data_IF_419672359277
#
_entry.id   IF_419672359277
#
_cell.length_a   1.000
_cell.length_b   1.000
_cell.length_c   1.000
_cell.angle_alpha   90.00
_cell.angle_beta   90.00
_cell.angle_gamma   90.00
#
_symmetry.space_group_name_H-M   'P 1'
#
loop_
_entity.id
_entity.type
_entity.pdbx_description
1 polymer ?
#
# COMPACT_ATOMS: atom_id res chain seq x y z
N UNK A 1 -4.91 40.27 -4.47
CA UNK A 1 -3.88 39.41 -4.90
C UNK A 1 -3.16 39.33 -3.67
N UNK A 2 -2.95 38.28 -2.73
CA UNK A 2 -2.16 37.91 -1.80
C UNK A 2 -0.86 36.94 -2.45
N UNK A 3 0.58 37.61 -2.58
CA UNK A 3 1.54 36.89 -2.57
C UNK A 3 2.32 36.78 -1.21
N UNK A 4 2.45 34.79 -1.45
CA UNK A 4 3.01 34.44 -0.48
C UNK A 4 4.57 34.49 -0.97
N UNK A 5 5.17 35.09 -0.22
CA UNK A 5 7.02 34.91 -0.19
C UNK A 5 7.31 33.40 0.67
N UNK A 6 7.91 32.75 -0.32
CA UNK A 6 8.75 31.47 0.62
C UNK A 6 9.49 31.99 1.79
N UNK A 7 9.94 31.43 2.99
CA UNK A 7 10.62 31.28 3.55
C UNK A 7 12.13 30.84 3.80
N UNK A 8 13.17 31.16 3.35
CA UNK A 8 14.12 29.99 3.37
C UNK A 8 14.53 29.53 4.16
N UNK A 9 14.24 28.04 4.79
CA UNK A 9 14.65 27.10 5.75
C UNK A 9 16.34 26.90 5.57
N UNK A 10 16.89 27.62 6.19
CA UNK A 10 18.22 27.29 5.83
C UNK A 10 18.66 27.24 7.34
N UNK A 11 18.07 25.63 7.65
CA UNK A 11 18.64 25.52 8.95
C UNK A 11 19.78 24.82 8.61
N UNK A 12 21.15 24.83 8.97
CA UNK A 12 22.27 24.52 8.62
C UNK A 12 22.19 23.60 9.60
N UNK A 13 23.52 22.01 9.22
CA UNK A 13 23.34 20.85 9.80
C UNK A 13 24.55 21.06 10.91
N UNK A 14 24.13 21.30 12.74
CA UNK A 14 24.72 21.44 13.10
C UNK A 14 25.78 19.99 13.07
N UNK A 15 27.47 19.90 13.19
CA UNK A 15 28.30 19.19 13.23
C UNK A 15 28.06 18.15 14.80
N UNK A 16 26.94 16.86 14.51
CA UNK A 16 27.27 16.16 15.77
C UNK A 16 28.79 15.35 15.53
N UNK A 17 29.36 14.88 16.57
CA UNK A 17 30.66 14.07 16.79
C UNK A 17 30.38 12.89 16.05
N UNK A 18 30.93 12.62 15.44
CA UNK A 18 30.69 11.47 14.43
C UNK A 18 31.26 10.36 15.15
N UNK A 19 30.24 9.89 15.56
CA UNK A 19 30.13 7.73 16.11
C UNK A 19 30.17 7.18 14.75
N UNK A 20 30.99 6.12 14.87
CA UNK A 20 31.26 5.30 13.96
C UNK A 20 29.85 4.42 14.21
N UNK A 21 28.96 4.61 13.01
CA UNK A 21 28.28 3.68 12.56
C UNK A 21 28.17 3.12 11.94
N UNK A 22 29.04 2.91 11.18
CA UNK A 22 29.10 1.75 10.25
C UNK A 22 28.79 0.09 10.68
N UNK A 23 28.89 -0.56 12.05
CA UNK A 23 28.53 -1.80 12.35
C UNK A 23 26.97 -1.77 12.55
N UNK A 24 25.88 -0.10 12.84
CA UNK A 24 24.43 -0.24 13.17
C UNK A 24 24.37 -0.46 11.39
N UNK A 25 24.97 0.64 10.22
CA UNK A 25 24.49 0.50 9.22
C UNK A 25 24.70 -0.47 8.40
N UNK A 26 25.51 -1.77 8.83
CA UNK A 26 25.70 -3.19 8.34
C UNK A 26 24.56 -3.98 8.68
N UNK A 27 24.64 -4.25 10.32
CA UNK A 27 23.13 -4.84 10.76
C UNK A 27 22.13 -4.56 10.33
N UNK A 28 21.63 -3.19 10.37
CA UNK A 28 20.07 -2.59 10.10
C UNK A 28 19.93 -2.76 8.33
N UNK A 29 20.68 -2.93 7.26
CA UNK A 29 21.16 -2.70 6.11
C UNK A 29 19.95 -3.83 5.41
N UNK A 30 19.77 -4.80 5.87
CA UNK A 30 18.31 -5.72 5.58
C UNK A 30 16.95 -5.47 5.53
N UNK A 31 17.06 -5.13 6.67
CA UNK A 31 16.08 -4.80 7.65
C UNK A 31 15.78 -3.09 6.40
N UNK A 32 16.50 -2.19 6.86
CA UNK A 32 16.19 -1.13 5.91
C UNK A 32 15.70 -1.24 4.47
N UNK A 33 16.11 -2.00 3.96
CA UNK A 33 15.75 -2.06 2.48
C UNK A 33 14.22 -3.00 2.54
N UNK A 34 13.50 -3.89 3.62
CA UNK A 34 12.86 -4.24 3.74
C UNK A 34 11.44 -3.49 4.00
N UNK A 35 11.41 -2.65 5.43
CA UNK A 35 11.12 -2.10 6.06
C UNK A 35 10.41 -0.77 5.20
N UNK A 36 11.61 -0.30 4.54
CA UNK A 36 11.51 1.80 4.75
C UNK A 36 10.65 1.48 3.01
N UNK A 37 10.85 0.51 2.24
CA UNK A 37 9.67 0.80 0.81
C UNK A 37 8.25 1.39 1.16
N UNK A 38 7.63 0.60 2.75
CA UNK A 38 6.17 0.67 3.32
C UNK A 38 6.15 0.81 4.52
N UNK A 39 6.52 1.54 5.13
CA UNK A 39 7.07 2.00 6.57
C UNK A 39 5.69 1.75 8.06
N UNK A 40 5.15 2.02 7.18
CA UNK A 40 3.00 2.05 7.55
C UNK A 40 2.80 0.97 7.88
N UNK A 41 3.20 -0.50 7.08
CA UNK A 41 2.48 -1.73 7.32
C UNK A 41 3.22 -2.12 8.47
N UNK A 42 4.22 -1.64 8.77
CA UNK A 42 5.18 -2.57 10.00
C UNK A 42 4.86 -1.42 11.39
N UNK A 43 4.02 -0.30 11.26
CA UNK A 43 3.62 0.53 12.58
C UNK A 43 4.66 1.65 12.89
N UNK A 44 4.64 1.99 14.01
CA UNK A 44 5.01 3.54 14.68
C UNK A 44 6.30 3.05 14.41
N UNK A 45 7.17 1.85 15.06
CA UNK A 45 8.23 1.92 15.05
C UNK A 45 9.23 1.90 13.97
N UNK A 46 8.59 1.17 13.06
CA UNK A 46 9.62 1.46 11.49
C UNK A 46 9.32 2.74 10.71
N UNK A 47 8.79 3.79 11.01
CA UNK A 47 8.24 5.09 10.70
C UNK A 47 9.15 5.86 10.97
N UNK A 48 9.28 5.45 12.91
CA UNK A 48 10.84 6.11 13.27
C UNK A 48 12.09 5.76 13.19
N UNK A 49 12.15 4.21 12.71
CA UNK A 49 13.60 3.87 12.52
C UNK A 49 14.19 4.22 11.03
N UNK A 50 13.14 4.10 10.02
CA UNK A 50 13.84 4.72 8.52
C UNK A 50 14.41 6.07 8.55
N UNK A 51 13.82 6.92 8.90
CA UNK A 51 14.92 8.70 8.90
C UNK A 51 16.04 8.54 9.82
N UNK A 52 15.73 7.52 10.78
CA UNK A 52 16.92 7.31 11.84
C UNK A 52 17.97 6.67 11.41
N UNK A 53 17.83 5.77 10.49
CA UNK A 53 18.76 4.88 9.29
C UNK A 53 19.50 5.92 8.76
N UNK A 54 18.40 6.68 7.79
CA UNK A 54 18.99 7.42 6.89
C UNK A 54 19.44 9.05 7.11
N UNK A 55 19.20 9.30 8.30
CA UNK A 55 20.83 10.43 8.83
C UNK A 55 21.75 9.31 9.52
N UNK A 56 21.69 8.01 10.22
CA UNK A 56 22.67 7.82 10.96
C UNK A 56 24.03 7.61 9.85
N UNK A 57 22.98 6.51 8.54
CA UNK A 57 24.31 5.88 7.56
C UNK A 57 24.63 6.67 6.35
N UNK A 58 23.98 8.22 6.79
CA UNK A 58 24.03 9.00 4.87
C UNK A 58 23.45 8.49 4.04
N UNK A 59 22.72 7.36 3.97
CA UNK A 59 21.65 6.93 2.81
C UNK A 59 20.53 7.83 2.14
N UNK A 60 20.37 8.02 0.94
CA UNK A 60 19.03 8.35 0.34
C UNK A 60 18.03 7.35 0.89
N UNK A 61 16.83 7.62 1.26
CA UNK A 61 15.95 6.50 1.31
C UNK A 61 15.72 6.50 0.09
N UNK A 62 15.85 5.00 0.05
CA UNK A 62 15.52 4.49 -1.40
C UNK A 62 13.94 4.66 -2.19
N UNK A 63 14.68 5.03 -3.09
CA UNK A 63 13.64 5.21 -3.93
C UNK A 63 12.22 4.02 -3.65
N UNK A 64 11.09 4.26 -3.37
CA UNK A 64 10.01 3.42 -3.53
C UNK A 64 10.26 2.50 -4.35
N UNK A 65 10.04 1.10 -3.73
CA UNK A 65 10.95 -0.11 -3.95
C UNK A 65 11.04 -0.44 -5.96
N UNK A 66 11.49 0.45 -6.01
CA UNK A 66 11.71 -0.94 -7.76
C UNK A 66 10.76 -2.13 -7.31
N UNK A 67 9.74 -1.60 -7.93
CA UNK A 67 8.50 -2.97 -7.98
C UNK A 67 9.31 -4.15 -8.35
N UNK A 68 9.84 -5.15 -8.57
CA UNK A 68 10.01 -6.55 -8.97
C UNK A 68 9.33 -5.73 -10.73
N UNK A 69 9.90 -5.85 -11.58
CA UNK A 69 8.81 -5.84 -12.74
C UNK A 69 8.63 -7.29 -12.72
N UNK A 70 7.51 -7.95 -12.14
CA UNK A 70 6.34 -8.39 -11.89
C UNK A 70 6.31 -7.29 -12.64
N UNK A 71 5.84 -7.16 -13.78
CA UNK A 71 4.53 -6.43 -14.41
C UNK A 71 3.01 -6.39 -13.81
N UNK A 72 2.34 -5.46 -13.68
CA UNK A 72 1.45 -5.49 -13.30
C UNK A 72 0.93 -7.05 -13.83
N UNK A 73 0.27 -7.97 -12.84
CA UNK A 73 -0.17 -9.02 -13.32
C UNK A 73 -1.40 -8.59 -14.08
N UNK A 74 -1.94 -8.67 -15.05
CA UNK A 74 -2.66 -8.01 -15.59
C UNK A 74 -3.80 -7.58 -14.92
N UNK A 75 -4.51 -6.65 -15.16
CA UNK A 75 -6.02 -6.57 -14.56
C UNK A 75 -6.58 -7.18 -15.94
N UNK A 76 -6.64 -8.44 -16.49
CA UNK A 76 -7.33 -8.97 -17.30
C UNK A 76 -6.60 -10.69 -17.06
N UNK A 77 -6.36 -11.49 -15.88
CA UNK A 77 -6.70 -12.36 -15.42
C UNK A 77 -7.33 -12.40 -14.00
N UNK A 78 -8.83 -12.28 -14.46
CA UNK A 78 -9.84 -12.66 -13.97
C UNK A 78 -9.11 -14.32 -13.55
N UNK A 79 -8.67 -14.65 -12.24
CA UNK A 79 -8.46 -16.07 -12.30
C UNK A 79 -9.73 -17.00 -12.69
N UNK A 80 -9.73 -18.13 -13.31
CA UNK A 80 -10.27 -18.85 -14.12
C UNK A 80 -11.66 -19.37 -13.30
N UNK A 81 -11.18 -19.57 -11.70
CA UNK A 81 -11.69 -19.61 -10.87
C UNK A 81 -12.52 -18.58 -10.15
N UNK A 82 -12.36 -17.25 -10.35
CA UNK A 82 -13.61 -16.28 -10.27
C UNK A 82 -14.24 -15.72 -11.62
N UNK A 83 -13.66 -16.07 -12.66
CA UNK A 83 -14.61 -16.40 -14.05
C UNK A 83 -15.93 -17.35 -13.70
N UNK A 84 -15.33 -18.23 -13.26
CA UNK A 84 -16.57 -19.58 -12.87
C UNK A 84 -17.41 -19.55 -11.94
N UNK A 85 -16.92 -18.67 -10.53
CA UNK A 85 -17.62 -18.64 -9.79
C UNK A 85 -18.61 -16.99 -9.94
N UNK A 86 -18.31 -16.49 -10.81
CA UNK A 86 -19.23 -14.94 -11.28
C UNK A 86 -20.19 -15.67 -12.20
N UNK A 87 -19.68 -16.72 -13.12
CA UNK A 87 -20.40 -17.23 -14.11
C UNK A 87 -21.51 -18.20 -13.17
N UNK A 88 -21.10 -18.49 -11.91
CA UNK A 88 -22.01 -19.54 -11.61
C UNK A 88 -23.56 -18.82 -10.37
N UNK A 89 -22.57 -17.43 -9.77
CA UNK A 89 -23.32 -16.86 -9.12
C UNK A 89 -24.62 -15.48 -10.05
N UNK A 90 -24.29 -15.59 -11.01
CA UNK A 90 -24.61 -14.38 -12.23
C UNK A 90 -26.55 -14.54 -12.03
N UNK A 91 -26.82 -15.63 -12.34
CA UNK A 91 -28.44 -15.61 -12.07
C UNK A 91 -28.79 -15.54 -11.04
N UNK A 92 -27.87 -15.32 -9.40
CA UNK A 92 -28.66 -15.74 -8.20
C UNK A 92 -28.49 -13.37 -8.24
N UNK A 93 -27.14 -13.24 -8.78
CA UNK A 93 -27.46 -11.91 -8.54
C UNK A 93 -28.29 -11.10 -9.01
N UNK A 94 -28.54 -11.41 -10.25
CA UNK A 94 -29.46 -11.03 -11.62
C UNK A 94 -31.05 -11.07 -10.60
N UNK A 95 -31.13 -12.18 -9.75
CA UNK A 95 -32.50 -12.26 -9.71
C UNK A 95 -32.60 -11.31 -8.19
N UNK A 96 -31.57 -11.62 -7.48
CA UNK A 96 -31.79 -11.11 -5.74
C UNK A 96 -31.19 -9.68 -5.51
N UNK A 97 -30.22 -8.90 -6.53
CA UNK A 97 -29.45 -8.32 -6.12
C UNK A 97 -29.56 -7.06 -6.36
N UNK A 98 -30.92 -7.06 -7.47
CA UNK A 98 -32.02 -6.12 -8.16
C UNK A 98 -32.41 -5.22 -7.06
N UNK A 99 -33.11 -6.13 -6.40
CA UNK A 99 -33.91 -5.82 -5.79
C UNK A 99 -34.05 -5.57 -4.18
N UNK A 100 -34.25 -4.30 -3.59
CA UNK A 100 -34.19 -3.59 -2.19
C UNK A 100 -34.42 -4.55 -1.25
N UNK A 101 -35.82 -5.21 -1.86
CA UNK A 101 -36.47 -5.99 -0.19
C UNK A 101 -35.61 -7.29 -0.08
N UNK A 102 -34.20 -7.73 -0.97
CA UNK A 102 -33.80 -8.84 -0.58
C UNK A 102 -32.33 -8.22 0.01
N UNK A 103 -32.02 -7.05 -0.48
CA UNK A 103 -31.28 -6.54 0.50
C UNK A 103 -31.05 -5.63 1.75
N UNK A 104 -32.23 -5.70 2.15
CA UNK A 104 -32.42 -5.72 3.84
C UNK A 104 -32.48 -7.08 4.44
N UNK A 105 -32.11 -7.96 3.70
CA UNK A 105 -31.71 -9.08 4.52
C UNK A 105 -30.72 -9.44 4.30
N UNK A 106 -29.45 -9.67 5.90
CA UNK A 106 -28.29 -9.43 5.92
C UNK A 106 -27.79 -10.86 5.01
N UNK A 107 -28.30 -12.25 4.99
CA UNK A 107 -27.91 -13.33 4.24
C UNK A 107 -27.65 -12.91 2.81
N UNK A 108 -28.71 -11.94 2.12
CA UNK A 108 -28.55 -11.22 0.75
C UNK A 108 -27.87 -10.61 0.36
N UNK A 109 -27.72 -9.67 1.36
CA UNK A 109 -27.05 -8.22 1.21
C UNK A 109 -25.35 -8.99 1.44
N UNK A 110 -24.75 -9.54 2.16
CA UNK A 110 -23.66 -9.74 2.15
C UNK A 110 -23.24 -10.63 0.83
N UNK A 111 -24.05 -11.79 0.78
CA UNK A 111 -23.88 -12.98 -0.77
C UNK A 111 -23.90 -11.63 -1.96
N UNK A 112 -24.76 -10.60 -2.03
CA UNK A 112 -24.55 -9.46 -3.20
C UNK A 112 -23.31 -8.89 -2.58
N UNK A 113 -23.27 -8.44 -1.87
CA UNK A 113 -21.46 -7.50 -1.64
C UNK A 113 -20.40 -8.06 -2.15
N UNK A 114 -20.25 -9.61 -1.89
CA UNK A 114 -19.19 -10.24 -2.15
C UNK A 114 -19.19 -10.72 -3.78
N UNK A 115 -20.57 -10.72 -4.04
CA UNK A 115 -20.91 -11.08 -5.78
C UNK A 115 -20.53 -9.23 -6.48
N UNK A 116 -20.75 -8.26 -6.16
CA UNK A 116 -20.36 -7.13 -6.85
C UNK A 116 -18.62 -6.70 -6.62
N UNK A 117 -18.29 -6.92 -5.33
CA UNK A 117 -17.04 -7.25 -5.04
C UNK A 117 -15.83 -7.43 -5.95
N UNK A 118 -16.39 -8.99 -6.15
CA UNK A 118 -15.48 -9.60 -7.50
C UNK A 118 -16.32 -10.26 -8.61
N UNK A 119 -17.38 -9.64 -8.87
CA UNK A 119 -17.68 -9.61 -10.13
C UNK A 119 -18.13 -8.87 -10.85
N UNK A 120 -19.12 -7.61 -10.51
CA UNK A 120 -19.11 -6.22 -11.10
C UNK A 120 -18.23 -5.08 -11.28
N UNK A 121 -16.79 -5.29 -11.14
CA UNK A 121 -15.51 -4.71 -11.76
C UNK A 121 -15.12 -5.71 -13.59
N UNK A 122 -16.51 -5.49 -14.16
CA UNK A 122 -16.03 -5.90 -15.65
C UNK A 122 -17.06 -4.87 -16.46
N UNK A 123 -16.54 -3.67 -16.29
CA UNK A 123 -16.70 -2.41 -16.65
C UNK A 123 -15.62 -1.53 -17.49
#
# INVERSE_FOLDING_TARGET
TVIFSPLPTTTKPVPRPERDYAEFCREYKQRYLYVCPDPFRFGQKAIVFCPLYAERCQVSLPDKPVVPTSAPPHRHSQSSTIARLCAQYRAFAATYCQNIFFLQQPRYRDACSKYWRFCAWQG
#
